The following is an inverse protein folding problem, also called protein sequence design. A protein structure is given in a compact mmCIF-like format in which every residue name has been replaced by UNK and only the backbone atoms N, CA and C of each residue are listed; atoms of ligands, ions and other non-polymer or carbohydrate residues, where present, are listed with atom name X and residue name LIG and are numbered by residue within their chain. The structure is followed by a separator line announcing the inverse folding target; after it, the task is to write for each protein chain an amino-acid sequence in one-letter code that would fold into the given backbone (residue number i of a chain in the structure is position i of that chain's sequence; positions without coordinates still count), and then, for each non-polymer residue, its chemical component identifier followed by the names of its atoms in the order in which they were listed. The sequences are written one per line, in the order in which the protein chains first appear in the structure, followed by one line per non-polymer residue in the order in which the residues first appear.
data_IF_464224655318
#
_entry.id   IF_464224655318
#
_cell.length_a   1.000
_cell.length_b   1.000
_cell.length_c   1.000
_cell.angle_alpha   90.00
_cell.angle_beta   90.00
_cell.angle_gamma   90.00
#
_symmetry.space_group_name_H-M   'P 1'
#
loop_
_entity.id
_entity.type
_entity.pdbx_description
1 polymer ?
#
# COMPACT_ATOMS: atom_id res chain seq x y z
N UNK A 1 31.96 -10.49 -18.55
CA UNK A 1 31.00 -10.25 -17.19
C UNK A 1 29.75 -9.82 -18.07
N UNK A 2 28.71 -9.90 -18.55
CA UNK A 2 27.64 -9.15 -19.07
C UNK A 2 27.57 -8.11 -18.10
N UNK A 3 27.51 -7.04 -18.32
CA UNK A 3 26.73 -5.84 -17.94
C UNK A 3 25.66 -6.19 -17.94
N UNK A 4 24.80 -6.51 -17.02
CA UNK A 4 23.40 -6.70 -17.55
C UNK A 4 22.42 -5.32 -17.23
N UNK A 5 21.95 -4.85 -18.16
CA UNK A 5 21.14 -3.32 -18.40
C UNK A 5 19.57 -3.22 -18.44
N UNK A 6 19.09 -2.18 -18.29
CA UNK A 6 17.45 -2.23 -18.27
C UNK A 6 17.65 -1.44 -19.67
N UNK A 7 16.46 -2.77 -20.52
CA UNK A 7 16.29 -2.28 -21.68
C UNK A 7 14.78 -2.11 -21.51
N UNK A 8 13.81 -1.60 -23.12
CA UNK A 8 12.71 -1.10 -22.87
C UNK A 8 11.69 -2.68 -23.09
N UNK A 9 10.77 -2.88 -22.84
CA UNK A 9 9.90 -3.96 -23.40
C UNK A 9 8.18 -3.43 -23.70
N UNK A 10 7.17 -4.06 -23.76
CA UNK A 10 6.10 -4.22 -24.09
C UNK A 10 5.81 -5.30 -23.02
N UNK A 11 4.63 -5.24 -22.52
CA UNK A 11 4.24 -6.46 -21.71
C UNK A 11 3.07 -6.37 -21.98
N UNK A 12 2.61 -7.48 -22.32
CA UNK A 12 1.06 -8.52 -22.22
C UNK A 12 0.68 -9.32 -21.17
N UNK A 13 -0.02 -9.10 -20.74
CA UNK A 13 -0.82 -10.20 -19.97
C UNK A 13 -1.88 -11.12 -20.63
N UNK A 14 -2.20 -12.00 -20.72
CA UNK A 14 -2.77 -12.72 -21.13
C UNK A 14 -3.89 -13.69 -20.23
N UNK A 15 -4.91 -14.39 -20.51
CA UNK A 15 -5.81 -15.16 -19.34
C UNK A 15 -5.01 -16.23 -19.45
N UNK A 16 -5.40 -16.73 -18.40
CA UNK A 16 -4.65 -18.14 -17.91
C UNK A 16 -2.72 -17.63 -17.46
N UNK A 17 -2.85 -16.91 -17.28
CA UNK A 17 -1.49 -16.03 -16.67
C UNK A 17 -0.04 -16.52 -17.40
N UNK A 18 -0.65 -15.85 -18.70
CA UNK A 18 0.78 -15.90 -19.94
C UNK A 18 1.16 -14.26 -19.92
N UNK A 19 2.44 -14.16 -19.47
CA UNK A 19 3.42 -12.99 -20.16
C UNK A 19 4.13 -13.07 -21.27
N UNK A 20 3.96 -12.56 -22.18
CA UNK A 20 3.99 -12.08 -23.43
C UNK A 20 4.84 -10.61 -22.93
N UNK A 21 6.20 -10.78 -23.73
CA UNK A 21 7.23 -9.63 -23.90
C UNK A 21 7.52 -9.70 -25.35
N UNK A 22 7.32 -8.13 -25.75
CA UNK A 22 7.85 -7.66 -26.94
C UNK A 22 9.28 -6.76 -26.82
N UNK A 23 9.47 -6.47 -27.99
CA UNK A 23 10.86 -5.68 -28.14
C UNK A 23 10.01 -3.88 -28.65
N UNK A 24 9.00 -4.02 -29.60
CA UNK A 24 8.19 -2.79 -29.88
C UNK A 24 6.44 -3.16 -29.96
N UNK A 25 6.24 -2.20 -29.83
CA UNK A 25 4.59 -2.35 -30.27
C UNK A 25 4.15 -2.54 -30.91
N UNK A 26 2.97 -3.58 -31.23
CA UNK A 26 2.58 -4.06 -32.57
C UNK A 26 3.14 -5.29 -33.07
N UNK A 27 3.95 -5.72 -32.46
CA UNK A 27 4.66 -7.31 -33.07
C UNK A 27 3.73 -8.25 -32.63
N UNK A 28 3.81 -9.18 -33.66
CA UNK A 28 2.84 -10.14 -33.47
C UNK A 28 3.53 -11.12 -32.56
N UNK A 29 4.58 -11.28 -32.66
CA UNK A 29 5.33 -12.75 -31.95
C UNK A 29 6.14 -12.13 -30.90
N UNK A 30 6.10 -12.55 -29.56
CA UNK A 30 6.67 -11.95 -28.22
C UNK A 30 8.39 -12.95 -28.86
N UNK A 31 8.94 -11.92 -28.19
CA UNK A 31 10.64 -12.33 -28.04
C UNK A 31 10.41 -13.19 -26.80
N UNK A 32 10.12 -13.28 -25.79
CA UNK A 32 9.77 -14.46 -24.53
C UNK A 32 8.36 -13.86 -24.07
N UNK A 33 8.07 -15.21 -23.57
CA UNK A 33 6.57 -15.67 -22.96
C UNK A 33 6.97 -16.45 -21.46
N UNK A 34 6.17 -16.27 -20.42
CA UNK A 34 6.33 -16.49 -19.04
C UNK A 34 5.15 -16.99 -18.43
N UNK A 35 5.16 -18.25 -18.29
CA UNK A 35 3.95 -18.44 -17.61
C UNK A 35 4.16 -18.35 -16.00
N UNK A 36 3.10 -18.10 -15.66
CA UNK A 36 3.04 -17.88 -14.27
C UNK A 36 2.57 -19.42 -13.88
N UNK A 37 2.77 -19.17 -12.46
CA UNK A 37 2.71 -21.20 -11.37
C UNK A 37 1.58 -20.48 -10.51
N UNK A 38 1.10 -21.23 -9.63
CA UNK A 38 0.83 -21.16 -8.57
C UNK A 38 1.50 -20.73 -7.23
N UNK A 39 2.73 -21.03 -7.61
CA UNK A 39 3.90 -20.71 -6.97
C UNK A 39 4.43 -19.47 -6.84
N UNK A 40 4.04 -18.88 -7.86
CA UNK A 40 4.74 -17.40 -8.34
C UNK A 40 3.71 -16.47 -7.42
N UNK A 41 4.71 -15.28 -6.76
CA UNK A 41 4.93 -14.54 -5.97
C UNK A 41 5.10 -12.92 -6.59
N UNK A 42 3.83 -12.04 -6.45
CA UNK A 42 5.01 -10.52 -6.72
C UNK A 42 5.35 -10.13 -5.18
N UNK A 43 6.80 -9.74 -5.63
CA UNK A 43 7.61 -9.63 -4.49
C UNK A 43 7.28 -7.39 -4.11
N UNK A 44 7.17 -7.34 -3.39
CA UNK A 44 7.23 -5.87 -2.45
C UNK A 44 7.28 -5.19 -3.69
N UNK A 45 7.00 -3.68 -4.24
CA UNK A 45 7.43 -2.73 -5.38
C UNK A 45 8.79 -1.95 -4.33
N UNK A 46 9.65 -2.08 -5.15
CA UNK A 46 10.79 -1.00 -4.99
C UNK A 46 10.89 0.04 -5.85
N UNK A 47 12.15 1.28 -5.22
CA UNK A 47 12.74 2.31 -6.32
C UNK A 47 13.88 1.79 -6.46
N UNK A 48 14.45 1.52 -7.25
CA UNK A 48 15.75 1.17 -7.82
C UNK A 48 16.48 2.32 -8.96
N UNK A 49 18.00 2.52 -8.39
CA UNK A 49 18.56 3.25 -9.71
C UNK A 49 18.39 2.84 -11.32
N UNK A 50 18.25 3.14 -12.18
CA UNK A 50 18.60 3.08 -13.49
C UNK A 50 19.83 3.95 -14.20
N UNK A 51 20.32 3.41 -14.78
CA UNK A 51 21.07 4.64 -15.30
C UNK A 51 20.81 5.17 -16.44
N UNK A 52 19.68 5.03 -16.62
CA UNK A 52 19.46 6.13 -18.19
C UNK A 52 17.82 6.69 -18.09
N UNK A 53 17.62 6.61 -16.82
CA UNK A 53 15.88 7.51 -16.27
C UNK A 53 16.03 8.10 -15.20
N UNK A 54 16.87 7.56 -14.16
CA UNK A 54 17.10 8.08 -13.02
C UNK A 54 16.54 6.99 -11.90
N UNK A 55 15.21 7.41 -11.21
CA UNK A 55 14.72 6.13 -10.73
C UNK A 55 13.56 5.73 -11.33
N UNK A 56 13.63 3.88 -11.15
CA UNK A 56 12.56 3.39 -12.08
C UNK A 56 11.41 2.27 -10.66
N UNK A 57 9.98 2.24 -11.04
CA UNK A 57 9.72 1.09 -9.58
C UNK A 57 10.05 -0.21 -10.17
N UNK A 58 10.60 -0.95 -9.47
CA UNK A 58 10.56 -2.27 -9.78
C UNK A 58 10.06 -3.01 -8.92
N UNK A 59 9.59 -4.54 -9.90
CA UNK A 59 8.83 -5.73 -9.11
C UNK A 59 9.24 -6.84 -9.53
N UNK A 60 9.09 -7.92 -8.59
CA UNK A 60 9.94 -9.43 -9.17
C UNK A 60 8.79 -10.34 -9.22
N UNK A 61 8.69 -11.53 -10.18
CA UNK A 61 7.94 -12.43 -9.86
C UNK A 61 8.68 -13.33 -9.56
N UNK A 62 8.79 -14.12 -8.53
CA UNK A 62 9.29 -14.67 -7.57
C UNK A 62 8.83 -16.24 -7.07
N UNK A 63 9.25 -17.29 -7.62
CA UNK A 63 8.52 -18.58 -7.47
C UNK A 63 8.95 -18.79 -5.78
N UNK A 64 8.29 -19.07 -4.94
CA UNK A 64 7.77 -19.83 -3.58
C UNK A 64 7.76 -21.21 -3.48
N UNK A 65 9.09 -21.82 -2.62
CA UNK A 65 8.87 -23.18 -2.22
C UNK A 65 9.07 -23.23 -0.82
N UNK A 66 8.87 -24.66 -0.67
CA UNK A 66 8.46 -24.63 1.24
C UNK A 66 9.28 -26.11 1.74
N UNK A 67 10.31 -25.05 2.57
CA UNK A 67 11.47 -26.75 3.04
C UNK A 67 10.87 -26.71 4.88
N UNK A 68 10.57 -28.40 5.25
CA UNK A 68 10.78 -28.80 6.62
C UNK A 68 12.80 -28.10 7.30
N UNK A 69 12.20 -27.47 7.93
CA UNK A 69 13.29 -27.42 8.68
C UNK A 69 13.19 -27.77 10.69
N UNK A 70 13.62 -28.82 10.86
CA UNK A 70 13.92 -28.96 12.26
C UNK A 70 14.87 -27.72 13.11
N UNK A 71 14.61 -27.38 14.06
CA UNK A 71 14.79 -26.12 14.53
C UNK A 71 15.42 -26.89 16.48
N UNK A 72 16.42 -26.62 16.64
CA UNK A 72 17.20 -27.71 18.30
C UNK A 72 17.30 -26.43 18.88
N UNK A 73 16.06 -25.84 19.54
CA UNK A 73 16.45 -24.51 20.65
C UNK A 73 14.92 -24.31 21.08
N UNK A 74 14.66 -24.36 22.80
CA UNK A 74 14.73 -25.01 23.66
C UNK A 74 14.28 -26.51 23.13
N UNK A 75 13.11 -26.61 22.73
CA UNK A 75 12.03 -27.74 22.14
C UNK A 75 12.82 -27.92 20.83
N UNK A 76 12.20 -29.19 20.17
CA UNK A 76 12.12 -29.65 18.79
C UNK A 76 11.31 -29.60 18.01
N UNK A 77 11.09 -27.75 16.94
CA UNK A 77 10.17 -27.16 16.66
C UNK A 77 10.57 -27.19 15.22
N UNK A 78 9.30 -28.32 14.24
CA UNK A 78 9.59 -28.06 12.83
C UNK A 78 8.88 -27.28 12.59
N UNK A 79 9.56 -26.08 11.20
CA UNK A 79 9.45 -24.67 10.93
C UNK A 79 9.43 -25.26 9.51
N UNK A 80 8.32 -24.67 8.74
CA UNK A 80 7.85 -24.32 7.29
C UNK A 80 8.73 -23.21 6.93
N UNK A 81 10.09 -23.52 6.13
CA UNK A 81 10.86 -21.85 5.58
C UNK A 81 10.52 -21.42 4.51
N UNK A 82 10.06 -20.55 3.91
CA UNK A 82 9.98 -20.07 2.10
C UNK A 82 11.23 -20.42 1.92
N UNK A 83 11.44 -20.34 0.65
CA UNK A 83 12.44 -20.34 -0.33
C UNK A 83 12.09 -19.70 -1.36
N UNK A 84 12.96 -18.55 -2.08
CA UNK A 84 12.16 -17.71 -2.69
C UNK A 84 13.57 -17.84 -3.97
N UNK A 85 12.79 -18.20 -5.16
CA UNK A 85 13.52 -17.90 -6.18
C UNK A 85 13.37 -16.93 -7.22
N UNK A 86 14.25 -15.83 -7.54
CA UNK A 86 13.45 -15.02 -8.77
C UNK A 86 13.53 -14.95 -10.26
N UNK A 87 11.99 -15.38 -10.46
CA UNK A 87 12.00 -15.76 -11.64
C UNK A 87 12.58 -14.88 -12.89
N UNK A 88 11.55 -13.55 -12.94
CA UNK A 88 11.69 -12.56 -13.81
C UNK A 88 11.90 -11.17 -12.66
N UNK A 89 12.83 -9.86 -12.91
CA UNK A 89 12.73 -8.61 -12.19
C UNK A 89 12.04 -7.86 -13.77
N UNK A 90 10.83 -6.90 -13.24
CA UNK A 90 10.54 -5.74 -14.18
C UNK A 90 10.66 -4.77 -13.27
N UNK A 91 10.52 -3.49 -14.58
CA UNK A 91 10.67 -2.40 -13.75
C UNK A 91 9.65 -1.00 -14.60
N UNK A 92 9.39 -0.05 -14.05
CA UNK A 92 8.66 0.83 -15.37
C UNK A 92 9.30 2.49 -14.21
N UNK A 93 8.57 3.06 -15.38
CA UNK A 93 9.23 4.57 -14.80
C UNK A 93 7.82 5.17 -14.18
N UNK A 94 7.22 4.83 -14.38
CA UNK A 94 5.85 5.18 -14.24
C UNK A 94 4.73 4.28 -13.24
N UNK A 95 4.46 5.32 -12.50
CA UNK A 95 3.80 4.42 -11.05
C UNK A 95 2.26 3.79 -11.08
N UNK A 96 1.50 3.86 -12.10
CA UNK A 96 0.06 3.79 -13.16
C UNK A 96 0.07 2.65 -13.40
N UNK A 97 1.43 2.55 -14.64
CA UNK A 97 1.75 1.01 -15.11
C UNK A 97 2.08 -0.28 -13.85
N UNK A 98 2.93 -0.25 -13.41
CA UNK A 98 3.07 -0.89 -12.09
C UNK A 98 2.28 -1.24 -11.10
N UNK A 99 1.39 -0.05 -10.93
CA UNK A 99 -0.40 -0.56 -10.29
C UNK A 99 -1.13 -1.54 -11.21
N UNK A 100 -1.00 -1.23 -12.50
CA UNK A 100 -2.24 -1.70 -13.16
C UNK A 100 -1.62 -3.01 -13.41
N UNK A 101 -0.16 -3.24 -13.30
CA UNK A 101 0.67 -4.78 -13.76
C UNK A 101 0.20 -5.59 -12.73
N UNK A 102 0.47 -5.06 -11.52
CA UNK A 102 0.34 -5.48 -10.05
C UNK A 102 -0.97 -6.18 -10.11
N UNK A 103 -1.94 -5.57 -10.11
CA UNK A 103 -3.61 -5.68 -9.82
C UNK A 103 -3.70 -7.09 -10.76
N UNK A 104 -3.28 -6.59 -12.02
CA UNK A 104 -3.84 -8.04 -13.18
C UNK A 104 -3.27 -9.06 -13.20
N UNK A 105 -2.19 -9.31 -12.68
CA UNK A 105 -1.01 -10.45 -12.32
C UNK A 105 -1.78 -10.98 -10.97
N UNK A 106 -1.72 -10.23 -9.77
CA UNK A 106 -3.00 -10.82 -8.95
C UNK A 106 -4.22 -11.19 -9.23
N UNK A 107 -4.89 -10.81 -10.20
CA UNK A 107 -6.03 -11.22 -10.69
C UNK A 107 -5.70 -12.43 -11.62
N UNK A 108 -4.30 -12.55 -12.38
CA UNK A 108 -4.69 -13.92 -13.35
C UNK A 108 -4.01 -15.29 -12.13
N UNK A 109 -3.32 -14.89 -11.11
CA UNK A 109 -3.05 -15.63 -10.04
C UNK A 109 -3.58 -16.60 -9.47
N UNK A 110 -4.78 -15.55 -9.20
CA UNK A 110 -6.53 -16.05 -8.34
C UNK A 110 -6.87 -16.91 -8.71
N UNK A 111 -6.77 -16.82 -10.42
CA UNK A 111 -7.59 -17.68 -11.45
C UNK A 111 -6.95 -18.88 -11.86
N UNK A 112 -5.32 -19.08 -11.74
CA UNK A 112 -5.21 -20.20 -12.00
C UNK A 112 -5.41 -21.39 -11.39
N UNK A 113 -5.24 -22.95 -11.57
CA UNK A 113 -6.01 -23.82 -11.29
C UNK A 113 -4.89 -24.37 -10.30
N UNK A 114 -5.90 -24.74 -9.32
CA UNK A 114 -4.80 -26.06 -7.97
C UNK A 114 -4.04 -26.88 -8.26
N UNK A 115 -2.92 -26.80 -8.71
CA UNK A 115 -2.13 -27.84 -9.33
C UNK A 115 -1.74 -29.13 -7.72
N UNK A 116 -2.29 -30.18 -8.06
CA UNK A 116 -1.94 -30.33 -6.98
C UNK A 116 -0.24 -31.33 -7.06
N UNK A 117 0.52 -31.22 -6.61
CA UNK A 117 1.46 -31.82 -6.49
C UNK A 117 1.56 -33.02 -5.90
N UNK A 118 2.22 -34.05 -5.93
CA UNK A 118 2.52 -35.47 -5.07
C UNK A 118 2.86 -34.90 -4.10
N UNK A 119 1.71 -35.61 -2.74
CA UNK A 119 1.64 -35.67 -1.56
C UNK A 119 2.36 -35.53 -0.86
N UNK A 120 2.82 -34.85 0.04
CA UNK A 120 4.11 -34.86 1.17
C UNK A 120 3.67 -35.36 2.78
N UNK A 121 4.57 -35.67 3.19
CA UNK A 121 3.97 -36.17 4.51
C UNK A 121 4.83 -35.33 5.25
N UNK A 122 3.77 -34.11 6.04
CA UNK A 122 4.59 -33.34 7.33
C UNK A 122 4.56 -33.95 8.35
N UNK A 123 5.50 -33.46 9.33
CA UNK A 123 6.07 -34.24 10.55
C UNK A 123 4.88 -33.35 11.38
N UNK A 124 4.90 -32.23 11.68
CA UNK A 124 3.77 -31.11 11.66
C UNK A 124 2.74 -30.58 10.98
N UNK A 125 1.54 -31.01 10.77
CA UNK A 125 0.44 -30.23 9.93
C UNK A 125 0.25 -28.78 10.42
N UNK A 126 0.34 -27.86 9.59
CA UNK A 126 -0.20 -26.23 9.97
C UNK A 126 -0.84 -25.91 8.79
N UNK A 127 -2.24 -24.73 9.44
CA UNK A 127 -2.60 -24.17 7.94
C UNK A 127 -2.26 -22.77 8.55
N UNK A 128 -1.79 -21.81 8.09
CA UNK A 128 -1.92 -20.14 8.19
C UNK A 128 -2.98 -19.45 6.99
N UNK A 129 -3.55 -18.90 7.78
CA UNK A 129 -4.41 -17.88 7.19
C UNK A 129 -3.85 -16.27 7.57
N UNK A 130 -3.59 -15.83 6.02
CA UNK A 130 -3.67 -14.13 6.35
C UNK A 130 -4.68 -13.64 5.71
N UNK A 131 -5.16 -12.69 6.84
CA UNK A 131 -5.85 -11.77 6.37
C UNK A 131 -5.44 -10.14 6.13
N UNK A 132 -5.73 -9.79 4.69
CA UNK A 132 -4.87 -8.23 4.16
C UNK A 132 -6.24 -7.38 3.84
N UNK A 133 -6.41 -6.60 5.06
CA UNK A 133 -7.08 -5.53 4.38
C UNK A 133 -6.88 -4.25 3.67
N UNK A 134 -7.21 -4.16 1.99
CA UNK A 134 -6.81 -3.00 1.57
C UNK A 134 -8.04 -1.85 1.85
N UNK A 135 -7.58 -0.72 2.56
CA UNK A 135 -8.69 -0.03 3.04
C UNK A 135 -7.93 1.24 2.39
N UNK A 136 -9.07 1.85 1.28
CA UNK A 136 -9.65 3.11 0.15
C UNK A 136 -10.52 4.20 1.03
N UNK A 137 -9.60 5.17 1.14
CA UNK A 137 -10.55 6.55 1.74
C UNK A 137 -10.16 7.87 0.90
N UNK A 138 -11.03 8.70 0.79
CA UNK A 138 -11.29 9.66 0.36
C UNK A 138 -11.54 10.91 1.42
N UNK A 139 -10.66 12.40 1.67
CA UNK A 139 -10.74 13.00 2.75
C UNK A 139 -10.77 14.23 2.26
N UNK A 140 -12.03 14.64 2.67
CA UNK A 140 -12.32 16.23 1.64
C UNK A 140 -11.81 17.48 2.84
N UNK A 141 -11.85 18.78 2.53
CA UNK A 141 -12.00 19.88 3.08
C UNK A 141 -12.78 20.35 3.69
N UNK A 142 -14.10 20.04 3.76
CA UNK A 142 -15.01 20.88 4.22
C UNK A 142 -14.90 19.94 5.76
N UNK A 143 -14.60 19.23 6.11
CA UNK A 143 -14.69 18.81 7.47
C UNK A 143 -13.70 17.74 7.95
N UNK A 144 -12.75 17.64 7.27
CA UNK A 144 -11.70 16.96 7.70
C UNK A 144 -11.34 15.50 8.00
N UNK A 145 -12.94 14.70 7.17
CA UNK A 145 -13.38 13.39 7.36
C UNK A 145 -13.70 12.56 6.34
N UNK A 146 -13.76 11.32 6.49
CA UNK A 146 -13.85 10.36 5.16
C UNK A 146 -15.20 10.38 5.24
N UNK A 147 -15.22 10.99 3.46
CA UNK A 147 -16.01 11.17 2.36
C UNK A 147 -16.66 9.76 2.04
N UNK A 148 -15.72 8.69 1.28
CA UNK A 148 -16.16 8.16 0.92
C UNK A 148 -14.55 6.91 1.51
N UNK A 149 -15.08 5.76 1.29
CA UNK A 149 -14.41 4.00 1.97
C UNK A 149 -14.93 3.20 1.25
N UNK A 150 -13.80 2.12 1.25
CA UNK A 150 -13.96 0.95 0.79
C UNK A 150 -12.53 -0.03 1.60
N UNK A 151 -12.77 -1.14 2.00
CA UNK A 151 -12.23 -2.24 2.24
C UNK A 151 -12.48 -3.44 1.63
N UNK A 152 -11.38 -3.87 0.64
CA UNK A 152 -11.28 -5.22 0.44
C UNK A 152 -10.54 -6.18 1.26
N UNK A 153 -10.76 -6.92 1.76
CA UNK A 153 -10.33 -7.93 2.36
C UNK A 153 -10.05 -9.06 1.38
N UNK A 154 -8.53 -9.34 1.57
CA UNK A 154 -7.68 -10.60 0.43
C UNK A 154 -7.78 -11.42 1.94
N UNK A 155 -7.78 -13.05 1.50
CA UNK A 155 -7.65 -14.07 2.48
C UNK A 155 -7.00 -14.95 1.69
N UNK A 156 -5.87 -14.62 2.29
CA UNK A 156 -4.47 -16.01 1.33
C UNK A 156 -4.25 -16.78 2.34
N UNK A 157 -4.38 -18.39 2.12
CA UNK A 157 -4.25 -19.55 2.79
C UNK A 157 -2.83 -20.19 2.34
N UNK A 158 -2.25 -20.86 3.31
CA UNK A 158 -1.33 -21.42 2.92
C UNK A 158 -1.44 -22.98 3.89
N UNK A 159 -1.46 -24.16 3.50
CA UNK A 159 -1.59 -25.52 3.90
C UNK A 159 -0.30 -26.07 3.74
N UNK A 160 0.40 -26.86 5.10
CA UNK A 160 1.04 -28.19 5.12
C UNK A 160 0.12 -29.28 5.69
N UNK A 161 -1.03 -29.83 5.18
CA UNK A 161 -1.85 -30.79 5.77
C UNK A 161 -1.41 -32.08 4.94
N UNK A 162 -1.48 -33.36 5.84
CA UNK A 162 -1.51 -34.85 5.12
C UNK A 162 -2.67 -34.91 4.69
N UNK A 163 -2.66 -35.91 3.38
CA UNK A 163 -3.27 -36.04 2.72
C UNK A 163 -4.30 -35.44 1.83
N UNK A 164 -5.52 -35.57 0.69
CA UNK A 164 -6.17 -34.33 0.56
C UNK A 164 -7.58 -34.46 1.32
N UNK A 165 -7.59 -33.71 2.62
CA UNK A 165 -8.73 -33.47 3.63
C UNK A 165 -9.34 -31.91 3.30
N UNK A 166 -10.26 -32.14 2.88
CA UNK A 166 -11.14 -30.87 2.92
C UNK A 166 -11.42 -29.98 4.40
N UNK A 167 -10.46 -28.53 3.62
CA UNK A 167 -10.82 -27.59 4.83
C UNK A 167 -11.83 -26.86 5.02
N UNK A 168 -12.56 -26.19 6.48
CA UNK A 168 -13.37 -25.55 6.34
C UNK A 168 -13.12 -24.38 7.40
N UNK A 169 -13.72 -22.92 6.71
CA UNK A 169 -13.58 -21.74 7.27
C UNK A 169 -14.74 -20.93 7.49
N UNK A 170 -14.73 -20.46 8.69
CA UNK A 170 -15.97 -19.45 8.86
C UNK A 170 -15.59 -18.08 9.38
N UNK A 171 -16.31 -17.23 8.89
CA UNK A 171 -16.31 -15.51 9.33
C UNK A 171 -17.42 -15.22 10.08
N UNK A 172 -17.18 -13.95 11.00
CA UNK A 172 -17.86 -13.45 11.62
C UNK A 172 -18.84 -12.72 10.33
N UNK A 173 -19.49 -13.40 9.49
CA UNK A 173 -20.82 -12.82 8.23
C UNK A 173 -21.79 -13.21 9.06
N UNK A 174 -22.25 -11.71 9.03
CA UNK A 174 -23.84 -11.45 9.35
C UNK A 174 -24.92 -12.18 9.36
N UNK A 175 -24.67 -12.72 7.66
CA UNK A 175 -25.54 -14.34 7.43
C UNK A 175 -25.17 -15.47 7.70
N UNK A 176 -24.28 -15.39 8.32
CA UNK A 176 -24.21 -17.00 8.88
C UNK A 176 -25.03 -16.67 10.21
N UNK A 177 -24.86 -15.91 11.07
CA UNK A 177 -26.07 -15.27 12.27
C UNK A 177 -27.36 -15.61 12.08
N UNK A 178 -27.64 -15.18 11.13
CA UNK A 178 -28.96 -15.34 10.97
C UNK A 178 -29.59 -16.66 10.37
N UNK A 179 -28.61 -17.55 9.82
CA UNK A 179 -29.22 -18.93 9.21
C UNK A 179 -28.95 -19.60 10.73
N UNK A 180 -28.00 -19.22 11.32
CA UNK A 180 -27.65 -20.32 12.81
C UNK A 180 -27.80 -19.97 13.92
N UNK A 181 -28.84 -19.37 14.51
CA UNK A 181 -29.34 -18.20 15.97
C UNK A 181 -28.95 -19.34 17.15
N UNK A 182 -28.79 -20.43 17.16
CA UNK A 182 -28.47 -21.34 18.09
C UNK A 182 -26.88 -21.84 18.32
N UNK A 183 -26.50 -21.59 16.93
CA UNK A 183 -25.19 -21.76 17.19
C UNK A 183 -23.71 -20.79 18.26
N UNK A 184 -24.33 -19.15 17.89
CA UNK A 184 -23.16 -18.08 18.34
C UNK A 184 -24.77 -17.34 19.22
N UNK A 185 -24.48 -17.67 20.61
CA UNK A 185 -25.25 -16.73 21.72
C UNK A 185 -25.24 -15.22 21.28
N UNK A 186 -26.08 -14.69 21.61
CA UNK A 186 -25.96 -12.94 21.12
C UNK A 186 -25.65 -12.56 21.51
N UNK A 187 -24.34 -12.18 21.02
CA UNK A 187 -22.88 -11.67 22.32
C UNK A 187 -23.42 -10.44 21.56
N UNK A 188 -24.05 -9.17 22.06
CA UNK A 188 -24.30 -8.26 21.69
C UNK A 188 -23.17 -7.22 21.46
N UNK A 189 -21.99 -7.65 21.97
CA UNK A 189 -20.36 -7.12 21.95
C UNK A 189 -20.02 -7.26 20.87
N UNK A 190 -20.09 -8.70 19.89
CA UNK A 190 -19.14 -8.98 18.32
C UNK A 190 -20.09 -8.37 17.55
N UNK A 191 -19.32 -7.63 16.75
CA UNK A 191 -19.10 -7.22 15.39
C UNK A 191 -19.16 -8.03 14.32
N UNK A 192 -20.06 -7.99 13.64
CA UNK A 192 -20.39 -9.42 12.59
C UNK A 192 -20.27 -7.88 11.77
N UNK A 193 -19.66 -9.03 10.35
CA UNK A 193 -19.46 -8.15 8.68
C UNK A 193 -20.03 -8.18 7.74
N UNK A 194 -20.48 -7.22 7.18
CA UNK A 194 -21.27 -7.80 5.80
C UNK A 194 -20.12 -7.85 4.93
N UNK A 195 -20.52 -9.43 4.19
CA UNK A 195 -19.65 -10.00 3.09
C UNK A 195 -20.74 -9.50 1.63
N UNK A 196 -19.81 -8.26 1.31
CA UNK A 196 -20.04 -8.04 -0.04
C UNK A 196 -19.37 -8.31 -1.85
N UNK A 197 -19.68 -8.55 -2.90
CA UNK A 197 -18.71 -8.40 -3.82
C UNK A 197 -17.80 -9.58 -4.01
N UNK A 198 -18.38 -10.95 -3.23
CA UNK A 198 -17.11 -11.73 -2.81
C UNK A 198 -16.24 -12.40 -4.20
N UNK A 199 -15.55 -13.09 -4.31
CA UNK A 199 -14.63 -13.76 -5.29
C UNK A 199 -13.90 -15.07 -4.78
N UNK A 200 -14.20 -16.22 -4.72
CA UNK A 200 -13.31 -17.65 -4.55
C UNK A 200 -12.34 -17.99 -5.70
N UNK A 201 -11.49 -18.42 -5.23
CA UNK A 201 -10.43 -19.23 -6.09
C UNK A 201 -11.34 -21.01 -6.53
N UNK A 202 -10.70 -20.86 -7.24
CA UNK A 202 -11.16 -22.20 -7.93
C UNK A 202 -11.41 -23.52 -6.74
N UNK A 203 -10.21 -23.62 -6.06
CA UNK A 203 -10.06 -24.76 -4.96
C UNK A 203 -11.59 -24.58 -4.00
N UNK A 204 -12.42 -23.49 -3.74
CA UNK A 204 -13.59 -23.40 -3.05
C UNK A 204 -15.12 -23.70 -3.98
N UNK A 205 -15.53 -24.40 -3.06
CA UNK A 205 -16.99 -24.71 -3.18
C UNK A 205 -18.25 -23.73 -2.85
N UNK A 206 -17.80 -23.20 -3.92
CA UNK A 206 -19.20 -22.00 -3.71
C UNK A 206 -20.42 -21.91 -3.83
N UNK A 207 -20.88 -23.11 -3.95
CA UNK A 207 -22.34 -23.45 -3.62
C UNK A 207 -22.68 -23.58 -2.10
N UNK A 208 -21.61 -24.20 -1.66
CA UNK A 208 -21.89 -24.61 0.15
C UNK A 208 -21.52 -23.20 0.50
N UNK A 209 -20.49 -22.20 -0.13
CA UNK A 209 -21.17 -21.02 1.07
C UNK A 209 -22.37 -20.53 0.45
N UNK A 210 -22.80 -20.50 -0.70
CA UNK A 210 -24.04 -19.61 -0.97
C UNK A 210 -25.13 -20.35 0.11
N UNK A 211 -25.34 -21.82 0.51
CA UNK A 211 -26.26 -22.14 1.45
C UNK A 211 -26.15 -22.07 2.59
N UNK A 212 -24.70 -22.28 3.23
CA UNK A 212 -24.19 -22.71 4.78
C UNK A 212 -23.47 -21.48 5.01
N UNK A 213 -22.96 -20.25 4.07
CA UNK A 213 -21.99 -19.72 4.12
C UNK A 213 -20.64 -19.86 5.17
N UNK A 214 -20.48 -21.05 5.24
CA UNK A 214 -19.13 -22.12 5.66
C UNK A 214 -18.22 -22.21 3.80
N UNK A 215 -17.16 -21.75 4.36
CA UNK A 215 -15.97 -21.65 3.00
C UNK A 215 -15.81 -23.17 2.65
N UNK A 216 -15.80 -23.75 2.32
CA UNK A 216 -15.44 -25.38 1.86
C UNK A 216 -14.42 -25.09 1.20
N UNK A 217 -13.04 -25.95 1.17
CA UNK A 217 -12.10 -26.00 0.13
C UNK A 217 -11.15 -27.11 0.28
N UNK A 218 -10.23 -27.45 -0.95
CA UNK A 218 -9.24 -28.27 -0.68
C UNK A 218 -8.01 -27.55 -1.14
N UNK A 219 -7.24 -26.84 -0.03
CA UNK A 219 -6.00 -25.82 -0.42
C UNK A 219 -4.80 -27.04 -0.98
N UNK A 220 -4.13 -26.30 -2.28
CA UNK A 220 -3.18 -26.95 -2.88
C UNK A 220 -2.35 -26.57 -1.84
N UNK A 221 -1.22 -28.01 -2.06
CA UNK A 221 0.22 -28.52 -0.87
C UNK A 221 1.54 -27.40 -1.03
N UNK A 222 1.33 -26.93 0.45
CA UNK A 222 2.45 -26.20 0.45
C UNK A 222 2.62 -24.93 -1.02
N UNK A 223 1.44 -24.51 -0.64
CA UNK A 223 1.32 -23.27 -2.05
C UNK A 223 0.28 -22.13 -1.20
N UNK A 224 1.09 -20.83 -1.33
CA UNK A 224 0.20 -19.72 -0.48
C UNK A 224 -0.81 -19.52 -1.50
N UNK A 225 -1.83 -19.10 -1.34
CA UNK A 225 -2.90 -18.92 -2.61
C UNK A 225 -4.08 -18.01 -1.89
N UNK A 226 -4.31 -16.73 -2.79
CA UNK A 226 -6.04 -15.89 -2.36
C UNK A 226 -6.93 -16.46 -2.19
N UNK A 227 -7.52 -17.18 -1.31
CA UNK A 227 -8.46 -18.00 -0.98
C UNK A 227 -9.93 -17.13 -1.36
N UNK A 228 -9.96 -16.19 -0.66
CA UNK A 228 -11.27 -15.79 -0.88
C UNK A 228 -10.70 -13.88 -1.04
N UNK A 229 -11.68 -12.87 -1.56
CA UNK A 229 -11.50 -11.69 -1.95
C UNK A 229 -12.94 -11.36 -1.97
N UNK A 230 -13.19 -10.05 -0.84
CA UNK A 230 -14.87 -9.56 -0.99
C UNK A 230 -14.20 -7.88 -0.28
N UNK A 231 -15.75 -7.24 -0.66
CA UNK A 231 -15.78 -6.19 0.03
C UNK A 231 -16.32 -6.10 1.12
N UNK A 232 -16.07 -5.28 2.24
CA UNK A 232 -16.86 -4.35 3.57
C UNK A 232 -17.13 -3.22 3.61
N UNK A 233 -17.90 -2.62 4.15
CA UNK A 233 -18.30 -1.21 4.57
C UNK A 233 -17.22 -1.08 5.82
N UNK A 234 -16.56 0.16 5.34
CA UNK A 234 -15.56 0.48 6.95
C UNK A 234 -16.51 0.92 7.91
N UNK A 235 -16.50 -0.05 9.07
CA UNK A 235 -17.12 0.50 10.26
C UNK A 235 -16.40 1.28 11.72
N UNK A 236 -14.96 1.62 11.07
CA UNK A 236 -14.55 2.65 12.03
C UNK A 236 -14.63 4.34 11.68
N UNK A 237 -14.56 4.49 13.10
CA UNK A 237 -15.07 5.65 13.31
C UNK A 237 -14.20 6.78 12.97
N UNK A 238 -12.70 6.15 13.23
CA UNK A 238 -11.58 7.29 12.72
C UNK A 238 -10.36 6.70 12.34
N UNK A 239 -9.57 7.36 11.86
CA UNK A 239 -8.42 6.93 10.80
C UNK A 239 -7.26 7.21 12.19
N UNK A 240 -6.33 6.45 12.12
CA UNK A 240 -4.96 6.53 13.55
C UNK A 240 -4.56 7.86 13.76
N UNK A 241 -4.60 8.75 12.33
CA UNK A 241 -3.98 10.08 12.14
C UNK A 241 -4.83 11.02 11.29
N UNK A 242 -4.45 12.10 11.09
CA UNK A 242 -5.06 12.60 10.28
C UNK A 242 -4.08 13.22 9.61
N UNK A 243 -4.38 13.78 8.31
CA UNK A 243 -3.19 14.79 7.50
C UNK A 243 -4.02 15.95 7.06
N UNK A 244 -3.75 16.92 6.98
CA UNK A 244 -4.06 18.61 6.20
C UNK A 244 -2.63 18.98 5.83
N UNK A 245 -3.12 19.55 4.51
CA UNK A 245 -1.99 19.88 3.56
C UNK A 245 -3.15 21.27 2.98
N UNK A 246 -1.82 22.30 3.15
CA UNK A 246 -2.35 23.35 2.46
C UNK A 246 -1.47 24.06 0.95
N UNK A 247 -1.20 24.61 -0.01
CA UNK A 247 -0.35 25.20 -0.74
C UNK A 247 -0.77 26.59 -1.31
N UNK A 248 -0.22 27.50 -0.50
CA UNK A 248 0.06 29.22 -0.53
C UNK A 248 0.82 29.37 -1.68
N UNK A 249 -0.30 30.59 -2.59
CA UNK A 249 0.30 30.77 -4.11
C UNK A 249 0.36 32.26 -3.36
N UNK A 250 1.65 33.08 -3.19
CA UNK A 250 1.89 34.49 -3.41
C UNK A 250 2.73 34.72 -4.65
N UNK A 251 2.22 35.56 -5.29
CA UNK A 251 2.91 35.78 -6.89
C UNK A 251 3.48 34.51 -7.69
N UNK A 252 4.86 35.00 -7.79
CA UNK A 252 5.48 33.50 -8.41
C UNK A 252 6.09 32.48 -6.98
N UNK A 253 5.80 32.49 -5.74
CA UNK A 253 6.21 31.84 -4.87
C UNK A 253 5.15 31.10 -4.24
N UNK A 254 5.38 29.29 -4.57
CA UNK A 254 4.57 28.43 -3.54
C UNK A 254 4.95 27.77 -2.43
N UNK A 255 4.03 27.99 -1.42
CA UNK A 255 4.57 27.30 -0.12
C UNK A 255 3.86 26.20 -0.19
N UNK A 256 4.08 24.70 -0.04
CA UNK A 256 3.57 23.84 0.17
C UNK A 256 3.72 23.69 2.34
N UNK A 257 2.50 23.08 2.62
CA UNK A 257 2.58 23.43 3.78
C UNK A 257 1.54 21.82 4.34
N UNK A 258 2.39 21.30 4.95
CA UNK A 258 1.33 19.74 4.82
C UNK A 258 2.03 19.19 7.01
N UNK A 259 0.41 19.53 7.91
CA UNK A 259 0.75 18.40 8.98
C UNK A 259 0.12 16.74 9.22
N UNK A 260 0.56 16.37 10.07
CA UNK A 260 0.27 15.05 10.08
C UNK A 260 -0.19 14.75 12.12
N UNK A 261 -1.35 14.99 12.36
CA UNK A 261 -2.23 14.83 13.96
C UNK A 261 -2.31 13.56 14.30
N UNK A 262 -1.89 13.17 15.37
CA UNK A 262 -2.16 11.45 15.53
C UNK A 262 -3.60 12.15 16.29
N UNK A 263 -4.63 10.83 16.17
CA UNK A 263 -5.59 10.87 16.48
C UNK A 263 -5.42 10.60 17.78
N UNK A 264 -6.71 11.14 18.80
CA UNK A 264 -6.69 11.40 20.49
C UNK A 264 -7.50 9.61 20.89
N UNK A 265 -8.06 8.62 20.36
CA UNK A 265 -8.44 7.38 20.18
C UNK A 265 -7.10 6.61 20.03
N UNK A 266 -6.34 6.62 19.24
CA UNK A 266 -4.65 5.86 18.88
C UNK A 266 -3.91 6.33 20.21
N UNK A 267 -4.57 7.11 21.21
CA UNK A 267 -3.61 7.65 22.95
C UNK A 267 -4.51 6.92 23.58
N UNK A 268 -5.43 5.89 23.69
CA UNK A 268 -5.92 5.49 24.38
C UNK A 268 -5.77 3.74 24.95
N UNK A 269 -5.47 3.71 25.86
CA UNK A 269 -4.97 2.47 26.03
C UNK A 269 -5.93 1.70 27.08
N UNK A 270 -7.08 1.75 26.36
CA UNK A 270 -8.41 1.30 26.88
C UNK A 270 -8.37 -0.86 26.53
N UNK A 271 -7.51 -1.30 27.69
CA UNK A 271 -7.89 -2.90 27.81
C UNK A 271 -7.29 -3.47 26.84
N UNK A 272 -5.54 -4.38 27.66
CA UNK A 272 -5.33 -5.74 26.48
C UNK A 272 -4.95 -5.51 25.77
N UNK A 273 -4.65 -4.84 24.59
CA UNK A 273 -4.23 -4.81 23.33
C UNK A 273 -2.80 -3.55 22.99
N UNK A 274 -1.50 -4.03 22.49
CA UNK A 274 -0.99 -3.38 22.47
C UNK A 274 -0.83 -2.41 21.66
N UNK A 275 -0.18 -0.89 21.84
CA UNK A 275 -0.36 0.25 21.21
C UNK A 275 0.27 -0.04 19.68
N UNK A 276 -0.98 0.09 18.41
CA UNK A 276 -1.03 -0.10 17.08
C UNK A 276 -0.05 0.59 16.51
N UNK A 277 1.24 0.78 15.87
CA UNK A 277 1.62 1.66 15.06
C UNK A 277 1.57 1.31 13.78
N UNK A 278 1.27 2.62 12.90
CA UNK A 278 1.90 2.80 11.46
C UNK A 278 3.25 2.64 11.12
N UNK A 279 3.25 2.16 10.06
CA UNK A 279 4.71 1.80 9.77
C UNK A 279 4.74 2.05 7.97
N UNK A 280 5.50 2.56 7.93
CA UNK A 280 6.09 2.53 6.66
C UNK A 280 5.02 4.01 5.84
N UNK A 281 4.78 4.52 6.64
CA UNK A 281 3.80 6.27 6.34
C UNK A 281 4.57 7.15 5.47
N UNK A 282 3.79 6.88 3.93
CA UNK A 282 4.25 7.78 2.87
C UNK A 282 3.23 8.75 2.21
N UNK A 283 3.87 9.59 2.30
CA UNK A 283 2.89 10.84 1.94
C UNK A 283 3.38 11.37 0.51
N UNK A 284 1.97 11.24 -0.32
CA UNK A 284 2.74 11.67 -1.91
C UNK A 284 2.00 13.12 -1.98
N UNK A 285 3.04 14.47 -2.32
CA UNK A 285 2.46 15.63 -2.81
C UNK A 285 2.43 15.80 -4.06
N UNK A 286 1.49 15.75 -4.88
CA UNK A 286 1.70 15.33 -6.55
C UNK A 286 2.15 16.86 -7.06
N UNK A 287 3.32 16.83 -7.50
CA UNK A 287 4.13 18.23 -8.38
C UNK A 287 3.72 18.43 -9.81
N UNK A 288 2.98 19.38 -10.40
CA UNK A 288 2.77 19.87 -11.72
C UNK A 288 4.40 19.66 -12.10
N UNK A 289 4.36 19.15 -13.93
CA UNK A 289 5.63 18.48 -14.45
C UNK A 289 6.15 20.05 -14.70
N UNK A 290 5.55 21.17 -14.94
CA UNK A 290 6.27 22.35 -14.76
C UNK A 290 6.60 23.00 -13.75
N UNK A 291 6.47 22.38 -12.62
CA UNK A 291 7.72 23.20 -11.26
C UNK A 291 8.86 22.10 -11.08
N UNK A 292 8.88 20.94 -12.16
CA UNK A 292 10.03 19.87 -12.22
C UNK A 292 11.47 20.73 -11.89
N UNK A 293 11.76 21.56 -12.84
CA UNK A 293 12.96 22.32 -12.70
C UNK A 293 12.68 23.66 -11.31
N UNK A 294 12.02 23.70 -10.47
CA UNK A 294 12.26 24.44 -9.74
C UNK A 294 12.76 23.47 -8.48
N UNK A 295 12.20 22.54 -8.65
CA UNK A 295 12.40 21.26 -7.61
C UNK A 295 13.94 20.69 -7.69
N UNK A 296 14.97 21.30 -8.82
CA UNK A 296 15.82 20.58 -8.84
C UNK A 296 17.42 21.77 -8.62
N UNK A 297 17.80 21.91 -7.49
CA UNK A 297 19.37 23.28 -7.92
C UNK A 297 20.11 22.68 -8.41
N UNK A 298 20.32 23.35 -9.50
CA UNK A 298 21.52 23.82 -10.36
C UNK A 298 23.26 23.87 -9.68
N UNK A 299 23.46 22.43 -9.40
CA UNK A 299 25.00 22.47 -8.97
C UNK A 299 26.03 21.93 -10.54
N UNK A 300 26.52 23.12 -10.48
CA UNK A 300 27.56 23.00 -11.75
C UNK A 300 28.60 21.62 -12.35
N UNK A 301 27.92 20.81 -11.52
CA UNK A 301 28.85 19.35 -11.71
C UNK A 301 27.44 18.33 -11.69
N UNK A 302 26.06 18.07 -11.32
CA UNK A 302 25.15 17.02 -10.91
C UNK A 302 24.03 17.18 -10.89
N UNK A 303 22.71 17.11 -11.52
CA UNK A 303 21.19 17.03 -10.62
C UNK A 303 21.72 15.98 -9.49
N UNK A 304 20.76 17.25 -8.59
CA UNK A 304 20.46 16.48 -7.18
C UNK A 304 18.93 17.00 -7.01
N UNK A 305 18.11 16.21 -6.66
CA UNK A 305 17.10 16.33 -5.94
C UNK A 305 17.07 16.80 -4.48
N UNK A 306 15.60 18.04 -4.29
CA UNK A 306 15.86 18.46 -3.26
C UNK A 306 15.62 17.41 -2.31
N UNK A 307 16.91 17.45 -1.26
CA UNK A 307 16.66 16.58 0.14
C UNK A 307 16.04 17.51 1.25
N UNK A 308 15.39 16.58 2.41
CA UNK A 308 15.39 17.66 3.50
C UNK A 308 16.12 17.83 4.62
N UNK A 309 16.11 19.05 5.44
CA UNK A 309 17.33 18.98 6.01
C UNK A 309 16.09 19.18 7.63
N UNK A 310 16.85 18.19 8.08
CA UNK A 310 16.13 17.91 9.72
C UNK A 310 15.94 19.75 10.11
N UNK A 311 14.81 20.01 10.56
CA UNK A 311 14.14 21.53 11.22
C UNK A 311 14.97 21.47 12.70
N UNK A 312 16.29 21.33 13.43
CA UNK A 312 16.26 21.64 14.69
C UNK A 312 16.02 22.54 15.92
N UNK A 313 14.65 23.59 14.87
CA UNK A 313 14.93 24.98 15.54
C UNK A 313 13.46 24.72 16.51
N UNK A 314 13.36 23.62 16.99
CA UNK A 314 12.61 23.90 18.38
C UNK A 314 13.23 23.96 19.50
N UNK A 315 14.47 24.29 19.49
CA UNK A 315 15.24 24.93 20.56
C UNK A 315 15.54 26.29 20.66
N UNK A 316 14.83 26.71 21.70
CA UNK A 316 14.56 27.77 21.86
C UNK A 316 16.57 28.95 21.79
N UNK A 317 16.54 29.29 20.70
CA UNK A 317 17.84 30.63 20.93
C UNK A 317 18.75 29.99 19.71
N UNK A 318 18.60 30.18 18.38
CA UNK A 318 19.94 30.47 17.31
C UNK A 318 19.36 31.62 15.87
N UNK A 319 19.64 32.67 16.25
CA UNK A 319 20.00 33.58 14.90
C UNK A 319 20.55 32.75 14.21
N UNK A 320 20.34 31.99 12.86
CA UNK A 320 21.20 32.02 11.67
C UNK A 320 20.85 32.60 10.83
N UNK A 321 21.10 33.26 9.74
CA UNK A 321 20.98 33.79 8.46
C UNK A 321 19.76 32.91 7.44
N UNK A 322 18.98 33.54 7.04
CA UNK A 322 18.21 32.78 5.69
C UNK A 322 19.04 33.00 4.33
N UNK A 323 19.60 31.15 4.53
CA UNK A 323 20.25 30.76 3.38
C UNK A 323 18.62 30.36 2.67
N UNK A 324 18.72 31.46 1.37
CA UNK A 324 17.66 31.51 -0.05
C UNK A 324 17.70 30.17 -0.22
N UNK A 325 17.84 28.99 -0.19
CA UNK A 325 18.23 27.54 -0.97
C UNK A 325 16.77 26.83 -0.40
N UNK A 326 15.78 27.04 -2.02
CA UNK A 326 14.63 25.95 -1.29
C UNK A 326 15.08 24.07 -0.96
N UNK A 327 14.70 24.58 0.40
CA UNK A 327 15.15 23.17 1.26
C UNK A 327 13.56 22.70 1.89
N UNK A 328 13.37 21.49 1.75
CA UNK A 328 12.47 20.74 2.47
C UNK A 328 12.58 20.74 3.98
N UNK A 329 11.57 21.16 4.65
CA UNK A 329 12.22 21.32 6.20
C UNK A 329 10.41 20.30 6.57
N UNK A 330 11.00 19.22 7.24
CA UNK A 330 10.39 18.48 7.38
C UNK A 330 10.63 18.42 9.61
N UNK A 331 9.76 17.74 10.39
CA UNK A 331 9.87 17.60 11.76
C UNK A 331 10.10 16.11 11.98
N UNK A 332 9.76 15.25 11.13
CA UNK A 332 10.03 13.31 11.34
C UNK A 332 10.40 13.24 10.10
N UNK A 333 10.75 12.00 10.10
CA UNK A 333 11.04 11.71 9.28
C UNK A 333 11.94 11.76 7.91
N UNK A 334 12.36 11.53 6.45
CA UNK A 334 12.44 12.29 5.45
C UNK A 334 11.51 12.45 4.25
N UNK A 335 12.11 13.77 3.56
CA UNK A 335 10.95 14.11 2.47
C UNK A 335 12.22 14.50 1.22
N UNK A 336 11.74 14.13 -0.18
CA UNK A 336 12.53 14.39 -0.91
C UNK A 336 11.98 14.15 -2.31
N UNK A 337 12.14 15.17 -3.35
CA UNK A 337 11.24 15.02 -4.54
C UNK A 337 11.94 13.25 -4.93
N UNK A 338 10.33 12.68 -5.28
CA UNK A 338 11.49 11.16 -5.88
C UNK A 338 10.52 11.20 -7.47
N UNK A 339 10.65 11.44 -8.66
CA UNK A 339 10.39 11.23 -10.02
C UNK A 339 9.79 10.21 -10.55
N UNK A 340 10.08 8.85 -10.03
CA UNK A 340 9.08 8.16 -10.75
C UNK A 340 8.08 8.20 -9.55
N UNK A 341 7.56 9.18 -9.11
CA UNK A 341 6.16 9.23 -8.21
C UNK A 341 5.80 10.78 -8.56
N UNK A 342 6.51 11.29 -9.40
CA UNK A 342 6.09 12.85 -9.75
C UNK A 342 5.31 13.53 -8.66
N UNK A 343 6.23 13.01 -7.27
CA UNK A 343 5.25 13.98 -6.13
C UNK A 343 6.69 13.92 -5.50
N UNK A 344 6.74 15.02 -4.37
CA UNK A 344 7.36 15.21 -2.80
C UNK A 344 6.83 13.78 -2.09
N UNK A 345 7.57 13.05 -1.90
CA UNK A 345 7.44 12.20 -0.76
C UNK A 345 7.75 11.97 0.33
N UNK A 346 7.17 12.06 1.71
CA UNK A 346 7.64 12.26 2.78
C UNK A 346 7.06 10.82 3.60
N UNK A 347 8.08 10.43 3.71
CA UNK A 347 8.49 9.12 4.40
C UNK A 347 8.83 9.40 5.95
N UNK A 348 7.81 8.32 6.62
CA UNK A 348 8.10 7.89 8.28
C UNK A 348 7.73 6.59 8.50
N UNK A 349 8.97 6.45 9.05
CA UNK A 349 9.32 4.69 9.48
C UNK A 349 8.34 4.52 10.31
N UNK A 350 7.62 5.00 11.51
CA UNK A 350 6.32 4.85 12.42
C UNK A 350 5.66 5.86 12.92
N UNK A 351 4.16 6.15 12.77
CA UNK A 351 3.86 6.30 14.06
C UNK A 351 3.08 5.70 14.74
N UNK A 352 2.53 6.36 16.33
CA UNK A 352 3.78 7.48 16.69
C UNK A 352 5.57 7.20 16.90
N UNK A 353 5.99 8.44 16.47
CA UNK A 353 7.43 8.16 16.55
C UNK A 353 7.76 7.94 18.11
N UNK A 354 9.01 7.46 18.46
CA UNK A 354 9.97 6.87 19.49
C UNK A 354 10.06 8.26 20.37
N UNK A 355 10.54 9.68 19.79
CA UNK A 355 10.78 10.35 20.07
C UNK A 355 10.08 11.81 19.97
N UNK A 356 9.02 11.85 20.11
CA UNK A 356 7.94 12.63 19.53
C UNK A 356 7.35 12.72 20.92
N UNK A 357 6.93 14.08 21.56
CA UNK A 357 5.79 14.24 22.39
C UNK A 357 4.15 13.90 21.85
N UNK A 358 2.85 13.02 22.04
CA UNK A 358 2.00 12.62 21.17
C UNK A 358 1.21 13.94 20.81
N UNK A 359 1.51 15.13 21.58
CA UNK A 359 0.57 16.10 21.36
C UNK A 359 0.97 17.07 20.44
N UNK A 360 2.46 17.00 19.62
CA UNK A 360 2.95 18.10 18.56
C UNK A 360 2.40 17.58 17.51
N UNK A 361 2.15 17.95 16.43
CA UNK A 361 1.94 18.34 15.27
C UNK A 361 2.80 17.58 14.42
N UNK A 362 3.40 16.78 13.93
CA UNK A 362 4.24 16.58 12.80
C UNK A 362 4.36 17.73 11.49
N UNK A 363 5.29 17.93 10.80
CA UNK A 363 4.92 19.10 9.59
C UNK A 363 6.15 18.75 8.61
N UNK A 364 5.17 19.32 7.85
CA UNK A 364 6.54 19.43 6.37
C UNK A 364 5.56 20.24 5.92
N UNK A 365 7.16 21.40 5.55
CA UNK A 365 6.98 22.76 4.51
C UNK A 365 8.16 22.73 3.47
N UNK A 366 7.52 23.28 2.20
CA UNK A 366 8.86 23.53 1.57
C UNK A 366 8.35 25.24 0.88
N UNK A 367 9.22 25.83 -0.06
CA UNK A 367 8.82 26.88 -0.45
C UNK A 367 9.45 26.63 -2.11
N UNK A 368 8.70 27.03 -3.33
CA UNK A 368 9.18 27.28 -4.79
C UNK A 368 9.40 28.65 -5.46
N UNK A 369 9.68 28.96 -5.70
CA UNK A 369 9.96 30.41 -6.76
C UNK A 369 9.68 29.33 -8.45
N UNK A 370 8.29 29.71 -8.45
CA UNK A 370 8.11 29.41 -10.20
C UNK A 370 8.81 30.42 -11.07
N UNK A 371 9.56 29.89 -12.30
CA UNK A 371 9.91 30.72 -13.09
C UNK A 371 8.51 31.80 -14.22
N UNK A 372 8.95 32.95 -14.70
CA UNK A 372 8.36 33.57 -15.39
C UNK A 372 7.16 32.98 -16.57
N UNK A 373 7.46 31.68 -17.04
CA UNK A 373 6.88 30.93 -17.77
C UNK A 373 5.97 29.94 -16.82
N UNK A 374 6.45 29.73 -15.67
CA UNK A 374 5.24 28.37 -14.73
C UNK A 374 4.28 29.00 -14.20
N UNK A 375 2.97 28.53 -14.51
CA UNK A 375 1.61 28.95 -13.89
C UNK A 375 1.23 27.58 -12.93
N UNK A 376 0.21 27.83 -12.02
CA UNK A 376 -0.18 26.42 -11.60
C UNK A 376 -1.01 25.96 -12.36
N UNK A 377 -0.81 24.40 -13.24
CA UNK A 377 -2.24 24.22 -14.26
C UNK A 377 -3.27 24.22 -13.75
N UNK A 378 -4.29 24.74 -14.72
CA UNK A 378 -5.83 24.45 -14.36
C UNK A 378 -6.30 22.93 -14.08
N UNK A 379 -5.36 22.08 -14.32
CA UNK A 379 -5.66 20.61 -14.35
C UNK A 379 -4.98 19.86 -12.98
N UNK A 380 -4.48 20.74 -12.14
CA UNK A 380 -3.91 20.32 -11.13
C UNK A 380 -4.75 19.45 -9.81
N UNK A 381 -4.67 18.32 -10.07
CA UNK A 381 -5.45 17.54 -9.21
C UNK A 381 -4.43 17.30 -7.69
N UNK A 382 -5.42 18.50 -6.89
CA UNK A 382 -4.90 18.75 -5.32
C UNK A 382 -5.27 17.64 -4.54
N UNK A 383 -4.68 16.30 -4.59
CA UNK A 383 -4.76 15.24 -3.73
C UNK A 383 -3.76 14.49 -3.15
N UNK A 384 -2.91 15.09 -2.27
CA UNK A 384 -2.16 14.28 -1.60
C UNK A 384 -2.11 12.69 -1.52
N UNK A 385 -2.11 11.65 -1.49
CA UNK A 385 -1.84 10.10 -1.51
C UNK A 385 -0.74 9.85 -0.43
N UNK A 386 -1.51 9.43 0.81
CA UNK A 386 -1.32 8.87 2.14
C UNK A 386 -1.46 7.19 2.38
N UNK A 387 -0.27 6.53 2.44
CA UNK A 387 -0.15 5.03 2.25
C UNK A 387 0.88 4.73 3.70
N UNK A 388 -0.21 3.48 4.78
CA UNK A 388 0.14 3.12 5.64
C UNK A 388 0.59 1.99 5.51
N UNK A 389 0.87 0.88 6.81
CA UNK A 389 0.33 -0.22 7.23
C UNK A 389 0.52 -0.45 8.87
N UNK A 390 -0.74 -1.43 9.24
CA UNK A 390 -0.69 -1.93 10.53
C UNK A 390 -0.93 -2.92 10.44
N UNK A 391 -0.23 -3.67 11.14
CA UNK A 391 0.17 -5.22 11.49
C UNK A 391 -0.97 -5.37 12.51
N UNK A 392 -1.23 -6.22 12.95
CA UNK A 392 -2.09 -6.98 13.79
C UNK A 392 -3.28 -6.40 14.06
N UNK A 393 -3.97 -5.51 12.75
CA UNK A 393 -4.70 -5.39 13.11
C UNK A 393 -6.06 -5.11 11.68
N UNK A 394 -7.16 -4.68 11.42
CA UNK A 394 -8.31 -5.67 10.46
C UNK A 394 -9.34 -4.40 10.18
N UNK A 395 -9.50 -3.76 9.20
CA UNK A 395 -10.04 -2.26 9.20
C UNK A 395 -11.64 -2.94 8.20
N UNK A 396 -11.93 -3.90 7.79
CA UNK A 396 -13.35 -4.55 7.57
C UNK A 396 -13.97 -5.09 8.46
N UNK A 397 -12.97 -5.61 9.55
CA UNK A 397 -13.25 -6.30 11.23
C UNK A 397 -13.97 -7.68 10.80
N UNK A 398 -13.34 -8.33 10.10
CA UNK A 398 -12.99 -9.54 10.03
C UNK A 398 -12.46 -10.14 10.75
N UNK A 399 -13.23 -11.46 11.62
CA UNK A 399 -12.49 -12.49 12.82
C UNK A 399 -12.90 -14.05 11.93
N UNK A 400 -11.87 -14.67 11.90
CA UNK A 400 -12.28 -15.87 12.01
C UNK A 400 -13.00 -16.45 12.99
N UNK A 401 -14.21 -16.99 12.96
CA UNK A 401 -14.89 -18.06 13.78
C UNK A 401 -14.18 -19.39 14.09
N UNK A 402 -14.36 -20.06 13.08
CA UNK A 402 -14.17 -21.65 12.73
C UNK A 402 -13.09 -21.42 11.34
N UNK A 403 -11.95 -22.61 11.53
CA UNK A 403 -10.73 -22.87 11.08
C UNK A 403 -10.25 -24.17 11.15
N UNK A 404 -10.64 -25.17 10.50
CA UNK A 404 -10.03 -26.69 10.61
C UNK A 404 -10.18 -27.61 9.15
N UNK A 405 -10.05 -28.94 9.42
CA UNK A 405 -10.00 -29.97 8.52
C UNK A 405 -11.03 -30.64 9.02
N UNK A 406 -11.89 -32.00 8.44
CA UNK A 406 -12.88 -32.71 8.48
C UNK A 406 -11.86 -33.90 9.52
N UNK A 407 -10.87 -34.24 9.88
CA UNK A 407 -10.14 -34.86 10.52
C UNK A 407 -10.36 -34.76 11.78
N UNK A 408 -10.32 -35.46 12.63
CA UNK A 408 -10.39 -35.67 13.90
C UNK A 408 -8.89 -34.85 14.59
N UNK A 409 -7.66 -35.62 13.80
CA UNK A 409 -6.27 -34.99 14.10
C UNK A 409 -6.34 -33.02 13.47
N UNK A 410 -6.99 -32.16 14.20
CA UNK A 410 -6.41 -30.81 13.61
C UNK A 410 -5.13 -30.59 13.68
N UNK A 411 -4.77 -29.82 12.31
CA UNK A 411 -3.51 -29.50 12.66
C UNK A 411 -3.40 -27.86 13.52
N UNK A 412 -2.22 -27.30 13.32
CA UNK A 412 -1.73 -26.22 13.98
C UNK A 412 -2.17 -24.82 12.93
N UNK A 413 -3.02 -23.69 13.51
CA UNK A 413 -3.61 -23.09 13.45
C UNK A 413 -3.17 -21.15 13.96
N UNK A 414 -2.89 -20.78 12.62
CA UNK A 414 -2.29 -19.41 12.54
C UNK A 414 -2.95 -18.47 11.73
N UNK A 415 -3.56 -17.26 12.57
CA UNK A 415 -4.33 -16.17 11.74
C UNK A 415 -3.89 -14.85 11.84
N UNK A 416 -3.10 -14.58 11.11
CA UNK A 416 -1.85 -13.40 10.69
C UNK A 416 -3.46 -12.26 9.90
N UNK A 417 -3.17 -11.25 10.40
CA UNK A 417 -3.74 -9.88 10.04
C UNK A 417 -2.79 -8.50 9.47
N UNK A 418 -3.44 -7.81 8.24
CA UNK A 418 -2.64 -6.77 8.20
C UNK A 418 -3.80 -6.13 7.19
N UNK A 419 -3.50 -4.47 7.70
CA UNK A 419 -4.30 -3.58 7.13
C UNK A 419 -3.22 -2.40 6.31
N UNK A 420 -3.57 -2.22 5.16
CA UNK A 420 -2.72 -1.78 4.28
C UNK A 420 -4.02 -0.51 3.82
N UNK A 421 -3.38 0.85 4.75
CA UNK A 421 -4.56 2.13 4.08
C UNK A 421 -3.68 2.86 2.53
N UNK A 422 -4.48 3.50 2.12
CA UNK A 422 -4.36 3.95 0.87
C UNK A 422 -5.70 5.26 1.20
N UNK A 423 -5.11 6.92 1.46
CA UNK A 423 -5.93 7.78 1.46
C UNK A 423 -5.61 9.00 0.75
N UNK A 424 -6.88 9.35 0.38
CA UNK A 424 -6.83 10.62 -0.92
C UNK A 424 -7.09 11.55 0.07
N UNK A 425 -6.29 12.58 0.34
CA UNK A 425 -6.09 14.00 1.52
C UNK A 425 -6.31 15.11 -0.11
N UNK A 426 -7.34 15.80 0.54
CA UNK A 426 -7.53 17.23 -0.52
C UNK A 426 -6.37 18.36 0.05
N UNK A 427 -6.04 18.87 -0.47
CA UNK A 427 -4.79 20.11 -0.18
C UNK A 427 -5.51 21.14 -0.58
N UNK A 428 -5.89 21.69 0.34
CA UNK A 428 -6.13 23.20 0.48
C UNK A 428 -5.67 24.32 -0.32
N UNK A 429 -5.90 25.20 -1.33
CA UNK A 429 -5.52 26.22 -2.06
C UNK A 429 -5.78 27.44 -1.93
N UNK A 430 -4.52 28.40 -1.31
CA UNK A 430 -5.13 29.41 -1.04
C UNK A 430 -4.27 30.75 -1.81
N UNK A 431 -4.90 31.34 -2.21
CA UNK A 431 -4.43 33.00 -2.93
C UNK A 431 -4.08 33.80 -1.88
N UNK A 432 -2.78 34.26 -1.99
CA UNK A 432 -2.87 35.72 -1.28
C UNK A 432 -2.22 36.57 -2.53
N UNK A 433 -3.12 37.41 -2.33
CA UNK A 433 -2.93 38.98 -3.20
C UNK A 433 -2.30 39.41 -2.87
N UNK A 434 -1.59 40.20 -3.73
CA UNK A 434 0.04 41.26 -3.48
C UNK A 434 -1.02 42.20 -3.60
N UNK A 435 -1.28 43.58 -2.37
CA UNK A 435 -1.63 44.58 -2.91
C UNK A 435 -0.99 45.66 -3.75
N UNK A 436 -2.07 45.46 -4.49
CA UNK A 436 -1.74 46.61 -5.69
C UNK A 436 -1.48 46.04 -7.56
N UNK A 437 -2.42 44.70 -7.23
CA UNK A 437 -2.55 44.19 -8.93
C UNK A 437 -4.04 44.46 -8.87
N UNK A 438 -4.45 45.98 -9.45
CA UNK A 438 -6.24 45.88 -10.29
C UNK A 438 -6.07 45.23 -11.49
N UNK A 439 -6.82 44.41 -12.09
CA UNK A 439 -7.39 43.99 -13.67
C UNK A 439 -7.74 45.16 -14.30
N UNK A 440 -7.97 46.08 -13.87
CA UNK A 440 -8.60 47.41 -14.55
C UNK A 440 -8.07 48.12 -15.28
N UNK A 441 -7.02 48.57 -14.48
CA UNK A 441 -5.54 49.13 -15.66
C UNK A 441 -4.61 48.92 -16.15
N UNK A 442 -5.47 48.39 -17.44
CA UNK A 442 -4.90 48.84 -18.56
C UNK A 442 -3.60 49.83 -18.68
N UNK A 443 -2.02 49.25 -19.03
CA UNK A 443 -1.32 50.26 -18.82
C UNK A 443 -1.43 51.40 -20.17
N UNK A 444 -2.01 52.62 -20.10
CA UNK A 444 -1.21 53.52 -20.96
C UNK A 444 0.32 54.13 -20.75
N UNK A 445 1.00 53.37 -21.14
CA UNK A 445 2.64 54.06 -21.51
C UNK A 445 2.18 54.64 -22.69
N UNK A 446 2.21 55.92 -22.35
CA UNK A 446 2.62 57.04 -23.48
C UNK A 446 4.11 57.20 -23.52
N UNK A 447 4.48 56.27 -24.63
CA UNK A 447 6.09 56.71 -25.04
C UNK A 447 6.30 58.41 -25.77
N UNK A 448 7.02 58.91 -24.45
CA UNK A 448 7.62 60.33 -24.71
C UNK A 448 9.27 60.30 -25.04
#
# INVERSE_FOLDING_TARGET
MSSRQWGPIYLKVLPGGILQMYYEEGLEKPFKEFQLQPHCKLSEPKLENCSISGKIHTVKIEHVSYIEKRKYHPKVEVVHEPETEQMLKLGTTEFNDLTDFLVTVEEELMKLPALSKQKRNYEEQEIILEIVDNFWGKITKAEGKLVESAVITHIYCLSFVNGSTECFLTLNDQELQKRDECYFEKDLEKKWIDILDYHFHKCVKTHEFEQTRVIKFTPPDACRLELMRFKTLYNGEDLPFSVKAAVVVQGAYIELQAFVNMSSTALIPTRLHSMKYCENVMIHFPVPAQWIKALWTMNLQRQKSLKAKMNRRTCLGSLHEIESDPVIQVSIGTAKYESAYRAVVWKIDRLPDKNSSPDHPHSLSYKLELGSDQEIPLDWYPFATVQFVIHDACASGTEVKSLGIESDVQPQKHVIQKACYNCQVEIEKKWIRLDGEDPDKAGNCLMQ
#
